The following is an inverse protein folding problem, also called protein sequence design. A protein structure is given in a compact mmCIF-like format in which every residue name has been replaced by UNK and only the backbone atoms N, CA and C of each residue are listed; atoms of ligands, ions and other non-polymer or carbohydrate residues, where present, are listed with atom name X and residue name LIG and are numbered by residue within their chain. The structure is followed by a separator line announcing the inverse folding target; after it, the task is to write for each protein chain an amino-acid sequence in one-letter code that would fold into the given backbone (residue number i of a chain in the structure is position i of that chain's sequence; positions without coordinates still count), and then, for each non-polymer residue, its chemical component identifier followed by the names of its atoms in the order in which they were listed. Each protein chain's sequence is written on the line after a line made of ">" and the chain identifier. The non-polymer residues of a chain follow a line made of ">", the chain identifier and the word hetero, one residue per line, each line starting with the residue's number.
data_IF_642939650375
#
_entry.id   IF_642939650375
#
_cell.length_a   1.000
_cell.length_b   1.000
_cell.length_c   1.000
_cell.angle_alpha   90.00
_cell.angle_beta   90.00
_cell.angle_gamma   90.00
#
_symmetry.space_group_name_H-M   'P 1'
#
loop_
_entity.id
_entity.type
_entity.pdbx_description
1 polymer ?
#
# COMPACT_ATOMS: atom_id res chain seq x y z
N UNK A 1 25.35 -22.25 19.12
CA UNK A 1 25.49 -21.36 17.89
C UNK A 1 23.81 -21.47 17.71
N UNK A 2 23.12 -20.10 17.46
CA UNK A 2 21.97 -19.93 18.08
C UNK A 2 20.28 -20.49 17.18
N UNK A 3 19.89 -20.70 17.96
CA UNK A 3 18.51 -21.18 17.18
C UNK A 3 17.67 -20.04 17.17
N UNK A 4 17.84 -19.31 15.71
CA UNK A 4 16.40 -18.27 15.44
C UNK A 4 15.27 -18.77 15.95
N UNK A 5 14.90 -18.09 16.85
CA UNK A 5 13.58 -17.73 17.55
C UNK A 5 13.13 -16.79 16.27
N UNK A 6 12.24 -17.04 14.85
CA UNK A 6 12.09 -16.15 14.08
C UNK A 6 10.21 -16.24 14.37
N UNK A 7 10.52 -15.24 15.16
CA UNK A 7 9.04 -14.57 15.54
C UNK A 7 7.69 -14.68 14.34
N UNK A 8 6.72 -15.35 14.78
CA UNK A 8 5.69 -15.50 13.93
C UNK A 8 4.94 -13.73 13.90
N UNK A 9 5.84 -13.31 12.62
CA UNK A 9 4.92 -12.05 12.42
C UNK A 9 3.44 -12.25 12.02
N UNK A 10 2.86 -11.54 13.39
CA UNK A 10 1.31 -11.34 13.38
C UNK A 10 1.11 -11.17 12.41
N UNK A 11 0.35 -11.53 11.12
CA UNK A 11 -0.55 -11.17 10.46
C UNK A 11 -1.70 -10.04 10.79
N UNK A 12 -1.83 -9.30 10.17
CA UNK A 12 -3.28 -8.34 10.18
C UNK A 12 -4.23 -9.25 10.12
N UNK A 13 -5.23 -9.33 11.26
CA UNK A 13 -6.25 -10.43 11.64
C UNK A 13 -6.76 -9.96 10.54
N UNK A 14 -7.73 -11.22 9.46
CA UNK A 14 -8.37 -11.52 8.68
C UNK A 14 -9.75 -10.69 8.80
N UNK A 15 -10.00 -10.32 9.70
CA UNK A 15 -10.73 -9.24 10.48
C UNK A 15 -10.27 -7.50 10.36
N UNK A 16 -9.30 -7.33 10.04
CA UNK A 16 -9.53 -5.76 9.56
C UNK A 16 -10.16 -5.65 8.51
N UNK A 17 -11.34 -4.65 9.58
CA UNK A 17 -12.20 -4.36 8.38
C UNK A 17 -12.06 -3.29 7.55
N UNK A 18 -12.40 -3.35 6.53
CA UNK A 18 -12.10 -2.27 5.47
C UNK A 18 -12.04 -0.82 5.67
N UNK A 19 -11.90 0.48 6.15
CA UNK A 19 -12.64 1.51 6.18
C UNK A 19 -12.33 2.25 5.34
N UNK A 20 -13.30 2.30 4.37
CA UNK A 20 -13.17 3.28 3.12
C UNK A 20 -12.92 5.05 3.56
N UNK A 21 -11.87 5.42 2.51
CA UNK A 21 -12.08 6.71 2.35
C UNK A 21 -12.92 7.71 1.73
N UNK A 22 -13.25 9.14 1.99
CA UNK A 22 -14.53 9.58 1.26
C UNK A 22 -14.51 9.89 -0.62
N UNK A 23 -12.81 9.19 -0.76
CA UNK A 23 -12.77 9.01 -2.44
C UNK A 23 -13.39 7.60 -2.87
N UNK A 24 -13.40 6.73 -1.68
CA UNK A 24 -13.88 5.47 -2.39
C UNK A 24 -15.28 5.08 -2.27
N UNK A 25 -15.78 6.14 -1.67
CA UNK A 25 -17.66 5.94 -1.68
C UNK A 25 -17.90 6.40 -3.07
N UNK A 26 -18.81 5.89 -3.61
CA UNK A 26 -19.65 6.19 -4.49
C UNK A 26 -20.87 7.42 -4.33
N UNK A 27 -20.73 8.79 -4.64
CA UNK A 27 -21.70 9.55 -4.01
C UNK A 27 -22.94 9.68 -4.25
N UNK A 28 -23.11 9.21 -4.73
CA UNK A 28 -24.71 8.58 -5.59
C UNK A 28 -24.96 7.33 -4.88
N UNK A 29 -24.63 6.29 -4.29
CA UNK A 29 -25.06 5.09 -4.05
C UNK A 29 -24.54 4.67 -2.06
N UNK A 30 -23.58 5.56 -2.17
CA UNK A 30 -22.97 5.63 -0.36
C UNK A 30 -22.17 4.36 -0.16
N UNK A 31 -22.28 3.54 -1.46
CA UNK A 31 -21.27 2.06 -0.82
C UNK A 31 -19.84 2.52 -1.33
N UNK A 32 -18.74 1.56 -1.17
CA UNK A 32 -17.80 1.81 -1.46
C UNK A 32 -17.78 1.35 -2.77
N UNK A 33 -16.94 1.92 -3.63
CA UNK A 33 -16.79 1.76 -5.11
C UNK A 33 -15.39 0.52 -4.94
N UNK A 34 -16.22 -0.75 -5.12
CA UNK A 34 -15.49 -2.06 -5.23
C UNK A 34 -14.37 -2.08 -6.32
N UNK A 35 -14.58 -1.29 -7.36
CA UNK A 35 -14.28 -1.30 -8.59
C UNK A 35 -13.54 -0.32 -10.10
N UNK A 36 -13.06 0.42 -8.96
CA UNK A 36 -12.59 1.90 -9.92
C UNK A 36 -11.30 1.99 -10.47
N UNK A 37 -10.60 1.11 -9.24
CA UNK A 37 -8.90 1.44 -9.94
C UNK A 37 -8.29 -0.10 -9.54
N UNK A 38 -8.70 -0.89 -8.97
CA UNK A 38 -8.13 -2.60 -9.07
C UNK A 38 -8.39 -3.66 -9.61
N UNK A 39 -9.52 -3.50 -10.42
CA UNK A 39 -10.11 -4.71 -11.83
C UNK A 39 -10.05 -4.31 -13.22
N UNK A 40 -9.07 -3.65 -13.38
CA UNK A 40 -8.01 -3.24 -14.56
C UNK A 40 -7.04 -4.34 -14.66
N UNK A 41 -6.62 -4.92 -13.34
CA UNK A 41 -5.64 -5.62 -13.26
C UNK A 41 -6.28 -7.13 -13.24
N UNK A 42 -5.31 -7.51 -14.64
CA UNK A 42 -5.67 -9.11 -14.91
C UNK A 42 -5.18 -9.77 -13.60
N UNK A 43 -6.49 -10.40 -12.68
CA UNK A 43 -6.23 -11.42 -11.81
C UNK A 43 -6.13 -12.74 -12.61
N UNK A 44 -4.66 -13.10 -11.95
CA UNK A 44 -4.60 -14.69 -11.95
C UNK A 44 -4.94 -15.87 -10.98
N UNK A 45 -6.14 -16.87 -11.17
CA UNK A 45 -6.83 -17.48 -9.87
C UNK A 45 -5.47 -17.87 -8.77
N UNK A 46 -4.56 -18.08 -9.38
CA UNK A 46 -3.54 -18.86 -8.17
C UNK A 46 -2.02 -18.50 -8.78
N UNK A 47 -1.15 -17.99 -7.62
CA UNK A 47 0.02 -17.61 -7.91
C UNK A 47 0.78 -17.56 -6.69
N UNK A 48 1.92 -16.98 -6.29
CA UNK A 48 2.78 -16.82 -5.29
C UNK A 48 2.97 -14.92 -5.59
N UNK A 49 2.23 -14.76 -4.06
CA UNK A 49 2.62 -13.47 -3.42
C UNK A 49 3.75 -12.67 -3.42
N UNK A 50 4.63 -12.48 -3.90
CA UNK A 50 5.80 -11.72 -3.88
C UNK A 50 6.43 -11.06 -3.03
N UNK A 51 5.40 -10.31 -2.36
CA UNK A 51 4.97 -9.07 -1.16
C UNK A 51 5.28 -9.57 0.42
N UNK A 52 5.10 -9.32 0.86
CA UNK A 52 5.16 -9.19 2.62
C UNK A 52 4.48 -11.33 3.14
N UNK A 53 3.36 -11.29 2.26
CA UNK A 53 2.50 -12.40 2.89
C UNK A 53 3.19 -13.94 2.13
N UNK A 54 3.75 -13.61 1.38
CA UNK A 54 4.46 -14.88 0.71
C UNK A 54 3.67 -16.24 0.16
N UNK A 55 2.37 -16.13 -0.10
CA UNK A 55 1.35 -16.87 0.16
C UNK A 55 1.77 -17.37 -2.16
N UNK A 56 1.89 -18.89 -1.55
CA UNK A 56 1.97 -19.94 -2.70
C UNK A 56 0.59 -20.39 -3.65
N UNK A 57 -0.46 -20.00 -3.58
CA UNK A 57 -1.83 -20.36 -3.75
C UNK A 57 -2.64 -19.51 -3.49
N UNK A 58 -2.63 -18.70 -4.03
CA UNK A 58 -3.57 -16.93 -4.05
C UNK A 58 -3.93 -16.36 -4.99
N UNK A 59 -5.07 -15.69 -5.48
CA UNK A 59 -5.40 -14.89 -6.19
C UNK A 59 -4.34 -13.70 -6.36
N UNK A 60 -3.85 -13.78 -7.39
CA UNK A 60 -2.39 -12.38 -7.66
C UNK A 60 -2.93 -11.79 -9.01
N UNK A 61 -2.16 -10.90 -8.80
CA UNK A 61 -1.97 -9.81 -10.14
C UNK A 61 -0.52 -9.48 -10.24
N UNK A 62 -0.28 -9.08 -11.69
CA UNK A 62 1.19 -8.40 -12.26
C UNK A 62 1.23 -7.17 -11.43
N UNK A 63 2.56 -6.90 -11.06
CA UNK A 63 2.65 -5.16 -10.61
C UNK A 63 3.76 -5.06 -12.26
N UNK A 64 4.20 -5.89 -12.09
CA UNK A 64 5.54 -5.48 -13.06
C UNK A 64 6.61 -5.84 -13.21
N UNK A 65 7.65 -5.80 -13.94
CA UNK A 65 8.93 -6.57 -14.38
C UNK A 65 10.03 -5.86 -13.04
N UNK A 66 10.57 -6.74 -12.37
CA UNK A 66 11.49 -6.58 -11.12
C UNK A 66 13.13 -6.96 -12.11
N UNK A 67 13.85 -6.22 -11.66
CA UNK A 67 15.98 -6.52 -11.95
C UNK A 67 16.03 -6.66 -10.66
N UNK A 68 16.95 -7.86 -10.27
CA UNK A 68 17.84 -8.20 -9.09
C UNK A 68 19.09 -8.70 -9.26
N UNK A 69 20.11 -8.22 -9.22
CA UNK A 69 22.10 -8.76 -9.60
C UNK A 69 21.64 -9.58 -11.06
N UNK A 70 21.23 -8.22 -12.15
CA UNK A 70 20.94 -8.39 -13.53
C UNK A 70 19.59 -9.55 -13.95
N UNK A 71 19.07 -10.20 -13.11
CA UNK A 71 18.10 -11.41 -13.05
C UNK A 71 16.63 -10.41 -13.46
N UNK A 72 16.04 -10.77 -14.31
CA UNK A 72 14.55 -9.98 -14.46
C UNK A 72 13.43 -11.05 -14.36
N UNK A 73 12.59 -10.58 -13.40
CA UNK A 73 11.63 -11.97 -12.81
C UNK A 73 10.26 -10.81 -13.41
N UNK A 74 9.33 -11.29 -13.07
CA UNK A 74 7.79 -10.91 -13.08
C UNK A 74 7.32 -10.65 -11.46
N UNK A 75 7.11 -9.75 -11.03
CA UNK A 75 6.58 -9.34 -9.42
C UNK A 75 4.97 -9.69 -9.67
N UNK A 76 4.76 -10.46 -8.59
CA UNK A 76 2.94 -10.45 -8.23
C UNK A 76 2.59 -9.96 -6.87
N UNK A 77 1.66 -9.74 -6.63
CA UNK A 77 0.79 -9.87 -5.05
C UNK A 77 -0.59 -9.97 -5.33
N UNK A 78 -0.95 -11.16 -4.08
CA UNK A 78 -2.54 -10.68 -3.81
C UNK A 78 -2.84 -9.71 -3.51
N UNK A 79 -4.16 -9.48 -3.40
CA UNK A 79 -5.46 -8.06 -3.33
C UNK A 79 -4.73 -7.40 -1.98
N UNK A 80 -4.81 -8.42 -0.83
CA UNK A 80 -4.56 -7.66 0.41
C UNK A 80 -3.17 -7.21 -0.02
N UNK A 81 -1.88 -7.51 -0.29
CA UNK A 81 -0.81 -6.93 0.19
C UNK A 81 -0.52 -5.67 -1.17
N UNK A 82 -1.44 -6.03 -2.32
CA UNK A 82 -1.40 -4.51 -2.95
C UNK A 82 -1.75 -3.62 -2.64
N UNK A 83 -2.94 -3.72 -1.77
CA UNK A 83 -3.80 -2.93 -0.74
C UNK A 83 -3.22 -1.92 -0.04
N UNK A 84 -2.24 -2.83 0.80
CA UNK A 84 -0.99 -2.17 1.68
C UNK A 84 -0.12 -1.81 0.99
N UNK A 85 0.80 -2.12 0.01
CA UNK A 85 1.67 -1.43 -1.07
C UNK A 85 0.92 0.13 -1.10
N UNK A 86 -0.01 -0.09 -1.81
CA UNK A 86 -1.26 1.36 -1.89
C UNK A 86 -1.15 2.39 -0.92
N UNK A 87 -1.48 1.79 0.57
CA UNK A 87 -1.33 2.85 1.43
C UNK A 87 -0.01 3.63 1.83
N UNK A 88 0.88 2.36 1.67
CA UNK A 88 2.10 3.05 2.24
C UNK A 88 2.85 4.05 1.11
N UNK A 89 2.13 3.78 -0.49
CA UNK A 89 3.00 4.52 -1.38
C UNK A 89 1.99 6.12 -1.15
N UNK A 90 0.80 5.96 -0.79
CA UNK A 90 -0.11 7.55 -0.14
C UNK A 90 0.45 7.69 0.78
N UNK A 91 1.28 7.10 1.91
CA UNK A 91 1.73 8.02 3.17
C UNK A 91 3.25 8.31 2.41
N UNK A 92 3.84 7.70 1.81
CA UNK A 92 5.11 8.49 1.29
C UNK A 92 4.61 9.59 0.60
N UNK A 93 3.86 9.78 -0.56
CA UNK A 93 3.65 11.15 -0.78
C UNK A 93 3.28 12.01 -0.09
N UNK A 94 1.88 12.12 1.03
CA UNK A 94 1.71 12.71 1.87
C UNK A 94 3.02 13.06 2.81
N UNK A 95 3.52 12.28 3.41
CA UNK A 95 5.05 13.37 3.64
C UNK A 95 5.72 13.59 3.41
N UNK A 96 5.52 13.15 1.63
CA UNK A 96 6.82 14.35 0.98
C UNK A 96 6.00 15.23 0.78
N UNK A 97 4.97 15.49 0.21
CA UNK A 97 4.46 16.86 -0.24
C UNK A 97 4.56 17.41 1.47
N UNK A 98 4.08 17.13 2.36
CA UNK A 98 4.06 17.96 3.63
C UNK A 98 5.59 18.74 4.13
N UNK A 99 6.83 17.91 3.39
CA UNK A 99 8.55 17.83 3.44
C UNK A 99 8.64 19.47 2.15
N UNK A 100 7.70 19.52 1.33
CA UNK A 100 7.73 20.28 0.20
C UNK A 100 6.98 21.83 0.37
N UNK A 101 6.14 21.76 1.23
CA UNK A 101 5.58 22.67 1.60
C UNK A 101 6.32 23.90 2.29
N UNK A 102 6.37 25.54 2.00
CA UNK A 102 7.06 26.10 2.38
C UNK A 102 6.92 26.65 3.27
N UNK A 103 8.26 26.73 4.40
CA UNK A 103 8.03 26.89 5.99
C UNK A 103 8.20 28.11 6.34
N UNK A 104 6.66 28.81 6.48
CA UNK A 104 6.41 30.37 6.20
C UNK A 104 7.13 30.81 7.69
N UNK A 105 8.46 31.40 7.70
CA UNK A 105 8.98 32.56 8.63
C UNK A 105 7.81 33.10 8.91
N UNK A 106 7.63 32.39 10.46
CA UNK A 106 6.91 33.56 11.02
C UNK A 106 7.29 34.60 11.42
N UNK A 107 6.42 35.74 10.84
CA UNK A 107 6.69 37.47 11.05
C UNK A 107 7.08 37.63 12.83
N UNK A 108 8.57 38.18 12.85
CA UNK A 108 8.76 38.62 13.48
C UNK A 108 7.36 40.05 14.21
N UNK A 109 7.21 39.80 15.68
CA UNK A 109 6.13 40.69 16.21
C UNK A 109 6.31 42.17 16.09
N UNK A 110 5.41 42.52 16.17
CA UNK A 110 5.01 44.13 15.83
C UNK A 110 6.33 45.08 16.97
N UNK A 111 6.98 46.05 16.73
CA UNK A 111 7.70 46.51 17.64
C UNK A 111 7.12 47.22 18.92
N UNK A 112 7.62 46.81 20.02
CA UNK A 112 7.28 47.31 21.38
C UNK A 112 7.36 49.06 21.56
N UNK A 113 6.41 49.85 21.72
CA UNK A 113 6.77 51.03 21.92
C UNK A 113 6.48 51.35 23.24
#
# INVERSE_FOLDING_TARGET
>A
MGRHAGGRVRLPDSGVVFRPTRRDIDPSTGEPTAHALWDRHAWEPSGRCWLWCGQLDVEVTWLGPVCSSGMHADLYSCRACLYELDQRVLESNIRRDIAALPVMPSMPGPPRR
#
